data_IF_228177713572
#
_entry.id   IF_228177713572
#
_cell.length_a   1.000
_cell.length_b   1.000
_cell.length_c   1.000
_cell.angle_alpha   90.00
_cell.angle_beta   90.00
_cell.angle_gamma   90.00
#
_symmetry.space_group_name_H-M   'P 1'
#
loop_
_entity.id
_entity.type
_entity.pdbx_description
1 polymer ?
#
# COMPACT_ATOMS: atom_id res chain seq x y z
N UNK A 1 19.78 -10.99 13.79
CA UNK A 1 18.21 -11.16 13.71
C UNK A 1 17.90 -11.69 12.71
N UNK A 2 17.51 -13.32 12.43
CA UNK A 2 17.56 -13.81 11.09
C UNK A 2 15.77 -13.33 10.79
N UNK A 3 15.80 -12.62 9.93
CA UNK A 3 14.75 -12.10 9.35
C UNK A 3 14.40 -11.92 7.58
N UNK A 4 13.41 -12.24 7.32
CA UNK A 4 12.70 -11.95 5.75
C UNK A 4 11.61 -11.29 5.54
N UNK A 5 11.60 -10.25 4.51
CA UNK A 5 10.70 -9.28 4.05
C UNK A 5 10.28 -10.34 2.36
N UNK A 6 8.89 -10.36 2.60
CA UNK A 6 8.30 -11.47 1.48
C UNK A 6 7.09 -10.08 0.50
N UNK A 7 7.98 -9.52 -0.28
CA UNK A 7 7.64 -8.53 -1.17
C UNK A 7 6.44 -8.83 -2.00
N UNK A 8 5.22 -8.64 -1.91
CA UNK A 8 4.43 -8.80 -2.82
C UNK A 8 4.47 -7.80 -3.99
N UNK A 9 4.38 -8.49 -5.33
CA UNK A 9 4.27 -7.03 -6.30
C UNK A 9 3.57 -7.56 -7.44
N UNK A 10 2.45 -6.95 -8.23
CA UNK A 10 1.96 -7.41 -9.44
C UNK A 10 1.94 -6.31 -10.58
N UNK A 11 3.21 -6.74 -11.39
CA UNK A 11 2.99 -5.85 -12.52
C UNK A 11 2.95 -6.14 -13.84
N UNK A 12 3.06 -5.33 -14.78
CA UNK A 12 3.26 -5.67 -16.56
C UNK A 12 4.28 -5.79 -16.98
N UNK A 13 4.88 -5.96 -17.95
CA UNK A 13 6.09 -5.77 -18.74
C UNK A 13 7.12 -6.90 -18.02
N UNK A 14 8.45 -6.97 -18.54
CA UNK A 14 9.62 -7.03 -17.80
C UNK A 14 10.42 -6.40 -16.96
N UNK A 15 9.61 -5.07 -16.57
CA UNK A 15 10.09 -4.34 -15.57
C UNK A 15 9.49 -3.85 -14.46
N UNK A 16 10.45 -3.73 -13.00
CA UNK A 16 10.29 -3.79 -12.02
C UNK A 16 10.13 -2.14 -12.44
N UNK A 17 8.93 -1.81 -11.60
CA UNK A 17 8.42 -0.17 -11.12
C UNK A 17 8.96 0.17 -10.45
N UNK A 18 9.63 1.83 -10.96
CA UNK A 18 10.74 2.53 -9.88
C UNK A 18 10.36 2.61 -8.25
N UNK A 19 9.08 3.01 -7.96
CA UNK A 19 8.24 3.08 -6.84
C UNK A 19 8.82 1.40 -5.99
N UNK A 20 8.87 0.78 -7.01
CA UNK A 20 8.80 -0.88 -5.88
C UNK A 20 10.47 -0.93 -5.42
N UNK A 21 10.96 -0.07 -6.76
CA UNK A 21 12.75 -0.52 -6.61
C UNK A 21 13.00 -0.16 -5.24
N UNK A 22 13.08 1.34 -5.22
CA UNK A 22 12.86 2.33 -4.22
C UNK A 22 12.37 1.69 -2.54
N UNK A 23 11.19 0.86 -2.56
CA UNK A 23 10.43 0.25 -1.40
C UNK A 23 11.39 -0.61 -1.34
N UNK A 24 12.03 -1.69 -2.10
CA UNK A 24 12.45 -3.01 -1.61
C UNK A 24 14.51 -2.24 -1.22
N UNK A 25 14.83 -1.15 -1.84
CA UNK A 25 16.20 -0.58 -1.20
C UNK A 25 15.51 -0.61 0.27
N UNK A 26 14.59 0.39 0.58
CA UNK A 26 14.48 0.88 2.00
C UNK A 26 14.31 -0.48 3.04
N UNK A 27 13.47 -1.04 1.92
CA UNK A 27 13.35 -2.72 2.94
C UNK A 27 14.41 -3.64 3.68
N UNK A 28 15.65 -3.41 2.71
CA UNK A 28 17.11 -3.79 2.88
C UNK A 28 17.80 -3.55 4.48
N UNK A 29 17.20 -2.40 4.60
CA UNK A 29 18.02 -1.88 5.87
C UNK A 29 17.80 -2.48 6.92
N UNK A 30 16.32 -3.13 6.93
CA UNK A 30 15.40 -3.93 7.98
C UNK A 30 15.34 -5.10 8.21
N UNK A 31 15.65 -5.83 6.80
CA UNK A 31 15.71 -7.24 6.86
C UNK A 31 16.78 -7.49 6.14
N UNK A 32 17.26 -9.02 6.72
CA UNK A 32 18.55 -9.55 6.29
C UNK A 32 18.31 -10.50 4.58
N UNK A 33 16.88 -10.86 4.39
CA UNK A 33 16.65 -11.39 2.99
C UNK A 33 15.55 -10.25 2.53
N UNK A 34 15.47 -10.51 1.10
CA UNK A 34 14.10 -9.27 0.84
C UNK A 34 13.80 -10.42 -0.29
N UNK A 35 12.63 -10.34 -0.16
CA UNK A 35 12.23 -11.49 -1.79
C UNK A 35 11.03 -10.96 -1.94
N UNK A 36 11.41 -10.19 -3.75
CA UNK A 36 10.39 -9.88 -4.44
C UNK A 36 9.57 -11.27 -4.96
N UNK A 37 8.19 -11.06 -4.42
CA UNK A 37 7.63 -12.21 -4.86
C UNK A 37 6.50 -11.71 -6.25
N UNK A 38 6.68 -12.00 -7.67
CA UNK A 38 6.15 -11.46 -8.61
C UNK A 38 5.61 -12.25 -9.58
N UNK A 39 4.40 -11.95 -10.34
CA UNK A 39 3.93 -12.58 -11.42
C UNK A 39 4.38 -13.03 -13.08
N UNK A 40 5.81 -11.91 -13.16
CA UNK A 40 6.38 -11.94 -14.18
C UNK A 40 7.63 -13.16 -14.42
N UNK A 41 7.29 -13.69 -15.58
CA UNK A 41 7.87 -15.22 -16.18
C UNK A 41 9.58 -14.63 -16.23
N UNK A 42 9.55 -13.40 -17.02
CA UNK A 42 10.84 -13.23 -17.65
C UNK A 42 10.94 -11.63 -17.50
N UNK A 43 12.23 -11.20 -16.19
CA UNK A 43 12.59 -10.06 -16.18
C UNK A 43 13.31 -9.99 -17.04
N UNK A 44 13.46 -8.20 -17.37
CA UNK A 44 14.64 -7.76 -18.42
C UNK A 44 15.66 -8.12 -17.89
N UNK A 45 17.34 -8.48 -18.27
CA UNK A 45 18.88 -8.10 -17.83
C UNK A 45 18.41 -7.09 -16.64
N UNK A 46 18.95 -6.15 -17.45
CA UNK A 46 18.94 -4.75 -16.44
C UNK A 46 18.50 -5.00 -14.96
N UNK A 47 17.18 -5.62 -14.93
CA UNK A 47 16.10 -5.89 -13.50
C UNK A 47 16.92 -6.90 -12.98
N UNK A 48 17.88 -7.62 -13.69
CA UNK A 48 18.00 -8.95 -13.08
C UNK A 48 19.46 -8.91 -12.21
N UNK A 49 20.15 -7.89 -12.62
CA UNK A 49 21.57 -7.17 -12.21
C UNK A 49 20.64 -6.38 -11.29
N UNK A 50 20.13 -5.48 -11.25
CA UNK A 50 19.30 -4.65 -10.28
C UNK A 50 18.90 -5.26 -9.10
N UNK A 51 18.24 -6.99 -9.01
CA UNK A 51 18.08 -7.12 -7.90
C UNK A 51 19.50 -8.19 -7.37
N UNK A 52 20.11 -8.73 -8.39
CA UNK A 52 21.82 -8.98 -7.72
C UNK A 52 22.60 -7.74 -6.82
N UNK A 53 22.38 -6.74 -7.67
CA UNK A 53 23.35 -5.53 -6.80
C UNK A 53 22.63 -5.47 -5.60
N UNK A 54 21.57 -5.49 -5.23
CA UNK A 54 20.80 -4.96 -4.09
C UNK A 54 20.48 -6.28 -2.93
N UNK A 55 21.34 -7.51 -3.81
CA UNK A 55 20.88 -8.66 -2.37
C UNK A 55 19.37 -9.00 -2.72
N UNK A 56 18.45 -9.14 -3.64
CA UNK A 56 17.28 -9.02 -3.72
C UNK A 56 17.27 -10.35 -4.20
N UNK A 57 16.09 -11.59 -3.83
CA UNK A 57 15.74 -12.27 -4.22
C UNK A 57 14.46 -12.10 -4.94
N UNK A 58 14.38 -12.88 -5.92
CA UNK A 58 13.03 -12.90 -6.83
C UNK A 58 12.40 -14.75 -7.03
N UNK A 59 10.65 -14.42 -6.99
CA UNK A 59 9.95 -15.62 -6.72
C UNK A 59 8.81 -15.49 -7.70
N UNK A 60 8.78 -16.63 -8.66
CA UNK A 60 7.78 -16.00 -9.58
C UNK A 60 6.40 -16.98 -9.21
N UNK A 61 5.22 -16.46 -8.66
CA UNK A 61 4.71 -16.78 -8.38
C UNK A 61 3.03 -16.59 -9.33
N UNK A 62 1.89 -17.41 -9.56
CA UNK A 62 1.20 -16.60 -10.25
C UNK A 62 -0.02 -15.43 -8.96
N UNK A 63 -1.28 -14.91 -9.69
CA UNK A 63 -1.42 -14.21 -9.08
C UNK A 63 -2.97 -14.53 -8.51
N UNK A 64 -3.01 -15.52 -8.41
CA UNK A 64 -4.21 -16.32 -7.89
C UNK A 64 -4.26 -16.35 -6.05
N UNK A 65 -5.50 -15.53 -5.34
CA UNK A 65 -5.04 -15.21 -4.49
C UNK A 65 -4.86 -13.83 -4.28
N UNK A 66 -4.39 -13.14 -5.16
CA UNK A 66 -3.65 -11.59 -4.63
C UNK A 66 -2.45 -11.57 -4.05
N UNK A 67 -2.33 -10.76 -3.36
CA UNK A 67 -1.23 -10.93 -2.52
C UNK A 67 -0.73 -11.85 -0.99
N UNK A 68 -1.66 -12.30 -0.59
CA UNK A 68 -2.32 -13.32 0.18
C UNK A 68 -1.84 -14.89 -0.12
N UNK A 69 -2.22 -15.17 -1.75
CA UNK A 69 -1.54 -16.01 -2.56
C UNK A 69 -0.35 -16.37 -2.82
N UNK A 70 0.30 -15.31 -2.90
CA UNK A 70 1.83 -15.09 -3.19
C UNK A 70 2.81 -15.35 -1.71
N UNK A 71 1.91 -14.36 -0.76
CA UNK A 71 2.51 -15.02 0.87
C UNK A 71 2.01 -16.43 1.17
N UNK A 72 1.03 -17.18 0.48
CA UNK A 72 0.82 -18.39 1.05
C UNK A 72 1.67 -19.24 0.59
N UNK A 73 2.09 -18.92 -0.46
CA UNK A 73 3.28 -20.52 -0.90
C UNK A 73 4.12 -19.93 -1.07
N UNK A 74 4.89 -18.38 -0.74
CA UNK A 74 5.96 -18.15 -0.10
C UNK A 74 6.64 -18.49 1.10
N UNK A 75 5.27 -18.11 2.15
CA UNK A 75 5.57 -19.17 3.36
C UNK A 75 6.10 -20.57 3.45
N UNK A 76 5.36 -21.43 2.69
CA UNK A 76 5.98 -22.80 2.33
C UNK A 76 6.87 -23.23 2.25
N UNK A 77 7.69 -22.44 0.98
CA UNK A 77 9.27 -22.41 0.89
C UNK A 77 10.13 -21.94 1.75
N UNK A 78 9.72 -20.78 2.06
CA UNK A 78 10.60 -19.88 2.98
C UNK A 78 10.37 -20.62 4.37
N UNK A 79 10.43 -21.82 5.17
CA UNK A 79 10.33 -22.53 6.02
C UNK A 79 11.31 -22.16 7.57
N UNK A 80 12.34 -21.82 7.12
CA UNK A 80 13.55 -21.20 8.11
C UNK A 80 12.81 -21.14 9.43
N UNK A 81 13.91 -20.96 10.21
CA UNK A 81 13.47 -20.35 11.79
C UNK A 81 13.57 -18.46 11.73
N UNK A 82 12.58 -18.27 11.45
CA UNK A 82 13.03 -16.59 11.11
C UNK A 82 12.69 -16.10 12.86
N UNK A 83 13.36 -14.91 13.16
CA UNK A 83 12.96 -13.94 14.28
C UNK A 83 12.02 -12.77 13.99
N UNK A 84 11.97 -12.56 12.45
CA UNK A 84 10.98 -11.72 12.37
C UNK A 84 10.63 -12.21 10.44
N UNK A 85 9.47 -11.89 9.93
CA UNK A 85 8.57 -11.76 8.72
C UNK A 85 7.99 -10.57 8.61
N UNK A 86 8.51 -10.15 7.08
CA UNK A 86 7.34 -8.63 6.47
C UNK A 86 6.87 -9.67 5.13
N UNK A 87 5.47 -9.48 5.61
CA UNK A 87 4.24 -9.80 4.37
C UNK A 87 4.24 -7.86 3.76
N UNK A 88 4.94 -7.56 3.29
CA UNK A 88 4.58 -6.15 2.48
C UNK A 88 4.05 -6.72 0.70
N UNK A 89 3.35 -5.60 0.19
CA UNK A 89 2.82 -5.44 -1.25
C UNK A 89 3.07 -4.09 -1.26
N UNK A 90 3.28 -3.56 -2.70
CA UNK A 90 3.11 -2.60 -3.72
C UNK A 90 2.17 -1.74 -3.53
N UNK A 91 0.91 -2.08 -2.99
CA UNK A 91 -0.49 -0.92 -3.09
C UNK A 91 -0.06 0.09 -2.23
N UNK A 92 1.16 0.42 -1.60
CA UNK A 92 1.16 2.10 -0.92
C UNK A 92 2.82 1.88 -1.18
N UNK A 93 3.24 3.42 -1.68
CA UNK A 93 4.18 4.19 -2.28
C UNK A 93 4.92 4.32 -1.03
N UNK A 94 6.35 4.59 -0.81
CA UNK A 94 7.09 4.97 -0.17
C UNK A 94 7.25 6.38 -0.02
N UNK A 95 7.53 7.32 0.97
CA UNK A 95 7.27 8.65 0.80
C UNK A 95 8.43 9.35 1.98
N UNK A 96 9.13 8.62 2.95
CA UNK A 96 9.80 8.29 4.10
C UNK A 96 10.57 7.32 4.57
N UNK A 97 11.82 7.15 5.20
CA UNK A 97 12.24 6.09 5.91
C UNK A 97 11.40 5.29 7.05
N UNK A 98 11.08 4.46 6.66
CA UNK A 98 10.45 3.58 7.47
C UNK A 98 11.30 3.10 9.37
N UNK A 99 12.41 3.95 9.20
CA UNK A 99 13.19 3.80 10.55
C UNK A 99 12.37 4.06 11.89
N UNK A 100 11.17 5.11 11.71
CA UNK A 100 10.78 5.32 13.14
C UNK A 100 9.51 4.11 13.29
N UNK A 101 9.09 3.56 12.12
CA UNK A 101 8.44 2.11 12.31
C UNK A 101 8.64 1.36 12.79
N UNK A 102 10.09 1.04 12.29
CA UNK A 102 11.09 -0.30 13.30
C UNK A 102 11.01 0.03 14.38
N UNK A 103 11.59 1.34 14.49
CA UNK A 103 11.65 1.57 15.86
C UNK A 103 10.81 1.48 17.01
N UNK A 104 9.66 1.86 16.69
CA UNK A 104 8.78 1.36 17.57
C UNK A 104 8.44 0.15 17.22
N UNK A 105 8.41 -0.78 16.59
CA UNK A 105 7.98 -2.25 16.32
C UNK A 105 9.28 -2.43 17.59
N UNK A 106 10.25 -2.50 16.93
CA UNK A 106 11.25 -2.79 18.48
C UNK A 106 10.94 -2.66 19.57
N UNK A 107 10.79 -1.45 19.51
CA UNK A 107 10.52 -1.35 21.44
C UNK A 107 9.02 -1.94 22.14
N UNK A 108 7.86 -1.86 20.50
CA UNK A 108 6.59 -2.72 21.42
C UNK A 108 6.88 -4.53 21.56
N UNK A 109 5.82 -4.55 22.36
CA UNK A 109 5.92 -6.05 22.78
C UNK A 109 4.75 -6.88 21.64
N UNK A 110 4.86 -6.11 20.24
CA UNK A 110 3.90 -7.00 19.76
C UNK A 110 4.67 -8.36 19.24
N UNK A 111 3.28 -9.26 19.01
CA UNK A 111 3.72 -10.50 17.96
C UNK A 111 3.42 -10.46 16.50
N UNK A 112 2.26 -9.50 16.21
CA UNK A 112 2.10 -8.53 14.85
C UNK A 112 1.48 -7.32 14.92
N UNK A 113 2.63 -6.73 14.16
CA UNK A 113 2.75 -5.46 14.00
C UNK A 113 2.24 -5.00 12.67
N UNK A 114 1.52 -3.76 12.11
CA UNK A 114 1.31 -3.08 10.88
C UNK A 114 1.59 -1.87 10.97
N UNK A 115 1.26 -0.87 9.70
CA UNK A 115 1.28 0.52 9.84
C UNK A 115 -0.25 1.04 10.44
N UNK A 116 -1.03 0.50 9.83
CA UNK A 116 -2.56 0.89 10.83
C UNK A 116 -3.42 -0.28 11.65
N UNK A 117 -3.69 0.20 12.28
CA UNK A 117 -5.31 -0.73 13.21
C UNK A 117 -6.35 -0.12 12.54
N UNK A 118 -7.03 -0.74 12.39
CA UNK A 118 -8.66 -0.18 12.60
C UNK A 118 -9.88 -1.17 12.61
N UNK A 119 -11.10 -0.59 13.03
CA UNK A 119 -12.07 -1.29 13.92
C UNK A 119 -13.35 -1.60 12.93
N UNK A 120 -13.35 -1.02 11.38
CA UNK A 120 -14.13 -0.89 10.43
C UNK A 120 -14.18 -2.61 10.48
N UNK A 121 -15.01 -3.41 10.20
CA UNK A 121 -16.22 -4.32 10.49
C UNK A 121 -15.47 -5.27 11.60
N UNK A 122 -14.60 -5.15 11.73
CA UNK A 122 -13.78 -6.05 13.35
C UNK A 122 -12.33 -5.30 13.71
N UNK A 123 -11.49 -5.63 14.88
CA UNK A 123 -10.57 -4.80 14.82
C UNK A 123 -9.39 -5.56 14.18
N UNK A 124 -8.70 -4.83 13.47
CA UNK A 124 -7.75 -6.06 12.41
C UNK A 124 -6.78 -4.87 12.17
N UNK A 125 -5.63 -5.40 11.37
CA UNK A 125 -4.69 -4.74 11.13
C UNK A 125 -4.70 -4.71 9.26
N UNK A 126 -4.30 -3.45 9.08
CA UNK A 126 -4.76 -3.01 7.44
C UNK A 126 -3.71 -4.10 6.76
N UNK A 127 -3.68 -5.31 5.65
CA UNK A 127 -3.10 -6.01 5.32
C UNK A 127 -1.64 -5.64 4.45
N UNK A 128 -1.36 -4.03 3.62
CA UNK A 128 -0.75 -3.47 2.91
C UNK A 128 1.31 -4.09 3.32
N UNK A 129 0.59 -3.52 4.66
CA UNK A 129 2.67 -3.73 5.71
C UNK A 129 2.01 -4.32 6.98
N UNK A 130 2.54 -5.56 7.04
CA UNK A 130 2.73 -6.51 8.15
C UNK A 130 4.18 -7.00 8.33
N UNK A 131 4.45 -6.88 9.80
CA UNK A 131 5.63 -7.28 10.48
C UNK A 131 5.37 -8.72 11.69
N UNK A 132 5.57 -9.51 11.47
CA UNK A 132 5.20 -10.65 12.22
C UNK A 132 6.79 -10.96 12.72
N UNK A 133 6.59 -11.13 14.19
CA UNK A 133 7.24 -11.46 14.97
C UNK A 133 7.35 -12.75 15.63
N UNK A 134 8.52 -13.38 15.93
CA UNK A 134 9.04 -15.04 16.16
C UNK A 134 7.73 -15.60 16.96
N UNK A 135 7.14 -15.29 18.34
CA UNK A 135 5.95 -16.16 18.73
C UNK A 135 4.70 -16.32 17.67
N UNK A 136 4.58 -15.24 16.83
CA UNK A 136 3.39 -15.25 16.07
C UNK A 136 3.49 -15.80 14.54
N UNK A 137 4.78 -16.34 14.10
CA UNK A 137 4.99 -16.85 12.78
C UNK A 137 4.11 -18.26 12.66
N UNK A 138 4.35 -19.38 13.75
CA UNK A 138 4.37 -20.05 13.82
C UNK A 138 2.25 -20.50 13.35
N UNK A 139 1.83 -19.49 14.18
CA UNK A 139 0.20 -19.34 13.83
C UNK A 139 0.34 -18.65 12.59
N UNK A 140 0.70 -17.65 12.30
CA UNK A 140 0.55 -17.31 10.89
C UNK A 140 0.38 -18.24 9.75
N UNK A 141 1.70 -19.28 9.56
CA UNK A 141 1.69 -20.26 8.63
C UNK A 141 0.99 -21.27 8.61
N UNK A 142 0.32 -21.56 10.22
CA UNK A 142 -0.63 -22.73 10.20
C UNK A 142 -2.29 -21.78 9.64
N UNK A 143 -2.11 -20.64 9.75
CA UNK A 143 -3.72 -20.02 9.55
C UNK A 143 -3.62 -19.54 8.21
N UNK A 144 -2.62 -19.73 7.31
CA UNK A 144 -2.49 -19.98 6.05
C UNK A 144 -2.50 -21.20 4.99
N UNK A 145 -2.12 -22.41 5.72
CA UNK A 145 -2.10 -23.85 5.41
C UNK A 145 -3.75 -23.93 5.65
N UNK A 146 -4.22 -23.58 6.74
CA UNK A 146 -5.87 -24.34 7.28
C UNK A 146 -6.61 -23.85 6.21
N UNK A 147 -5.91 -22.38 6.01
CA UNK A 147 -7.65 -21.55 4.99
C UNK A 147 -7.12 -21.85 3.50
N UNK A 148 -5.89 -22.46 3.12
CA UNK A 148 -5.88 -22.38 1.65
C UNK A 148 -5.59 -20.81 1.05
N UNK A 149 -5.65 -21.23 -0.60
CA UNK A 149 -6.00 -19.82 -1.17
C UNK A 149 -7.11 -19.82 -1.54
N UNK A 150 -7.99 -18.17 -1.63
CA UNK A 150 -8.68 -17.60 -1.46
C UNK A 150 -9.08 -16.79 -3.03
N UNK A 151 -9.85 -16.84 -3.75
CA UNK A 151 -10.16 -16.43 -5.27
C UNK A 151 -10.60 -15.22 -5.01
N UNK A 152 -12.06 -14.74 -4.75
CA UNK A 152 -12.48 -13.87 -4.36
C UNK A 152 -12.07 -12.41 -4.14
N UNK A 153 -12.00 -11.11 -3.69
CA UNK A 153 -11.74 -10.19 -3.22
C UNK A 153 -12.13 -10.11 -2.19
N UNK A 154 -13.61 -10.22 -1.90
CA UNK A 154 -14.76 -10.26 -0.45
C UNK A 154 -13.71 -11.24 0.54
N UNK A 155 -13.76 -12.18 -0.24
CA UNK A 155 -13.16 -13.31 0.14
C UNK A 155 -11.73 -13.31 1.04
N UNK A 156 -10.77 -12.97 0.14
CA UNK A 156 -9.25 -12.39 0.62
C UNK A 156 -9.54 -11.48 1.71
N UNK A 157 -10.24 -10.57 1.96
CA UNK A 157 -10.58 -9.28 2.79
C UNK A 157 -11.03 -9.89 3.88
N UNK A 158 -12.28 -10.57 3.89
CA UNK A 158 -12.81 -11.18 5.15
C UNK A 158 -11.93 -12.31 5.77
N UNK A 159 -11.44 -13.58 5.28
CA UNK A 159 -10.81 -14.91 5.74
C UNK A 159 -9.45 -14.62 5.90
N UNK A 160 -9.05 -13.75 5.28
CA UNK A 160 -7.22 -12.73 5.73
C UNK A 160 -7.19 -12.16 6.16
N UNK A 161 -7.05 -10.70 5.65
CA UNK A 161 -7.07 -9.27 6.54
C UNK A 161 -7.68 -9.33 7.84
N UNK A 162 -9.09 -9.68 7.53
CA UNK A 162 -9.50 -9.57 9.16
C UNK A 162 -9.55 -10.86 9.86
N UNK A 163 -9.65 -12.04 8.99
CA UNK A 163 -10.01 -13.12 9.80
C UNK A 163 -8.08 -13.54 10.65
N UNK A 164 -7.19 -13.09 9.88
CA UNK A 164 -5.95 -13.29 10.41
C UNK A 164 -5.85 -12.34 11.72
N UNK A 165 -6.32 -11.43 11.40
CA UNK A 165 -5.93 -10.64 12.70
C UNK A 165 -6.86 -11.41 14.13
N UNK A 166 -8.46 -11.61 13.86
CA UNK A 166 -9.15 -12.17 14.38
C UNK A 166 -8.64 -13.71 15.47
N UNK A 167 -7.96 -14.46 14.44
CA UNK A 167 -7.38 -15.71 14.83
C UNK A 167 -6.51 -15.65 15.46
N UNK A 168 -5.32 -14.58 15.47
CA UNK A 168 -4.15 -14.21 16.33
C UNK A 168 -4.16 -13.84 17.59
N UNK A 169 -5.60 -13.08 17.84
CA UNK A 169 -5.89 -12.61 18.94
C UNK A 169 -6.46 -13.62 19.73
N UNK A 170 -7.30 -14.34 18.80
CA UNK A 170 -8.04 -15.50 19.76
C UNK A 170 -6.97 -16.54 20.28
N UNK A 171 -5.66 -16.63 19.71
CA UNK A 171 -4.79 -17.53 20.15
C UNK A 171 -3.34 -16.57 21.04
N UNK A 172 -4.26 -14.82 21.77
CA UNK A 172 -3.49 -14.92 22.74
C UNK A 172 -2.42 -14.06 22.57
N UNK A 173 -2.28 -13.37 20.86
CA UNK A 173 -1.16 -13.30 20.30
C UNK A 173 -1.21 -11.36 20.44
N UNK A 174 -0.41 -10.64 20.55
CA UNK A 174 -0.64 -8.99 20.92
C UNK A 174 -0.52 -8.59 19.47
N UNK A 175 -1.92 -8.15 18.81
CA UNK A 175 -1.49 -7.23 17.58
C UNK A 175 -1.52 -5.88 17.92
N UNK A 176 -1.05 -4.86 16.64
CA UNK A 176 -1.25 -3.56 16.76
C UNK A 176 -0.53 -2.68 15.70
N UNK A 177 -0.72 -1.84 15.25
CA UNK A 177 -0.57 -0.69 14.34
C UNK A 177 0.11 0.53 14.88
N UNK A 178 1.13 0.97 13.95
CA UNK A 178 1.66 2.34 14.23
C UNK A 178 0.66 3.61 14.57
N UNK A 179 -0.16 3.56 13.46
CA UNK A 179 -1.04 4.18 13.54
C UNK A 179 -2.71 3.65 14.04
N UNK A 180 -2.88 3.82 15.62
CA UNK A 180 -4.12 3.19 15.76
C UNK A 180 -5.46 4.42 15.58
N UNK A 181 -6.29 3.67 14.69
CA UNK A 181 -7.54 4.24 14.49
C UNK A 181 -8.62 3.00 14.42
N UNK A 182 -8.16 1.99 15.36
CA UNK A 182 -9.54 1.09 16.21
C UNK A 182 -11.00 1.17 16.64
N UNK A 183 -10.89 3.04 16.86
CA UNK A 183 -12.16 3.58 17.32
C UNK A 183 -12.92 4.12 16.40
N UNK A 184 -11.75 4.28 15.27
CA UNK A 184 -13.50 4.73 13.85
C UNK A 184 -13.48 3.40 13.36
N UNK A 185 -15.30 2.88 13.03
CA UNK A 185 -15.64 2.24 12.25
C UNK A 185 -15.94 2.60 11.58
N UNK A 186 -16.00 3.40 11.19
CA UNK A 186 -17.20 4.34 9.72
C UNK A 186 -16.47 4.09 8.27
N UNK A 187 -15.31 4.56 8.69
CA UNK A 187 -13.96 4.92 7.42
C UNK A 187 -13.02 3.69 7.50
N UNK A 188 -12.06 3.29 6.12
CA UNK A 188 -11.17 3.33 5.89
C UNK A 188 -9.85 4.01 6.59
N UNK A 189 -9.15 4.10 7.28
CA UNK A 189 -7.99 5.18 7.42
C UNK A 189 -6.79 5.65 6.37
N UNK A 190 -6.39 4.62 5.39
CA UNK A 190 -5.71 3.99 4.55
C UNK A 190 -6.25 5.38 3.37
N UNK A 191 -7.26 5.54 3.41
CA UNK A 191 -8.21 6.30 2.06
C UNK A 191 -8.59 7.53 2.43
N UNK A 192 -9.47 7.44 3.66
CA UNK A 192 -10.77 8.87 3.73
C UNK A 192 -9.32 9.84 4.75
N UNK A 193 -8.24 9.43 5.66
CA UNK A 193 -7.85 9.74 6.75
C UNK A 193 -6.02 10.07 6.48
N UNK A 194 -6.32 10.08 5.33
CA UNK A 194 -4.66 9.79 4.34
C UNK A 194 -3.54 11.14 4.91
N UNK A 195 -4.93 12.15 4.31
CA UNK A 195 -3.97 13.43 4.82
C UNK A 195 -4.00 13.68 6.32
N UNK A 196 -4.52 12.84 6.80
CA UNK A 196 -4.09 12.88 8.59
C UNK A 196 -2.42 11.91 8.61
N UNK A 197 -2.81 11.02 8.28
CA UNK A 197 -1.73 9.73 8.35
C UNK A 197 -0.07 10.66 8.02
N UNK A 198 -0.61 11.59 6.47
CA UNK A 198 0.59 11.92 6.17
C UNK A 198 1.07 13.11 6.91
N UNK A 199 0.29 14.58 7.51
CA UNK A 199 0.30 14.96 8.94
C UNK A 199 1.24 14.61 9.74
N UNK A 200 0.75 13.34 10.27
CA UNK A 200 1.46 12.42 10.90
C UNK A 200 3.22 11.77 11.27
N UNK A 201 3.23 12.11 9.61
CA UNK A 201 4.43 11.70 9.08
C UNK A 201 4.67 10.11 8.84
N UNK A 202 3.40 9.80 8.15
CA UNK A 202 3.07 8.18 7.76
C UNK A 202 4.42 8.26 6.36
N UNK A 203 5.13 7.04 6.89
CA UNK A 203 6.22 7.03 5.62
C UNK A 203 5.76 6.59 4.13
N UNK A 204 4.13 6.25 4.26
CA UNK A 204 3.76 5.65 3.33
C UNK A 204 2.18 5.87 3.24
N UNK A 205 2.00 5.95 1.91
CA UNK A 205 0.29 5.63 1.45
C UNK A 205 0.14 5.06 0.43
N UNK A 206 -1.16 4.93 0.50
CA UNK A 206 -2.08 4.30 -0.87
C UNK A 206 -1.95 4.38 -2.30
N UNK A 207 -1.72 3.92 -3.28
CA UNK A 207 -1.33 3.89 -4.40
C UNK A 207 -2.57 4.86 -5.10
N UNK A 208 -3.56 4.13 -4.63
CA UNK A 208 -4.97 4.64 -5.12
C UNK A 208 -5.44 5.61 -5.16
N UNK A 209 -4.91 6.12 -3.82
CA UNK A 209 -5.12 7.90 -3.68
C UNK A 209 -4.66 8.59 -4.89
N UNK A 210 -3.72 8.82 -5.40
CA UNK A 210 -2.73 9.32 -6.87
C UNK A 210 -3.95 8.88 -7.92
N UNK A 211 -5.23 7.43 -8.25
CA UNK A 211 -5.34 7.42 -9.19
C UNK A 211 -7.23 7.69 -9.03
N UNK A 212 -7.61 7.89 -7.76
CA UNK A 212 -8.80 8.41 -7.15
C UNK A 212 -8.71 9.93 -7.57
N UNK A 213 -9.81 10.44 -7.74
CA UNK A 213 -10.25 11.93 -8.41
C UNK A 213 -10.40 12.95 -7.13
N UNK A 214 -11.34 11.85 -5.85
CA UNK A 214 -11.50 11.80 -4.49
C UNK A 214 -10.37 12.44 -3.62
N UNK A 215 -9.49 11.74 -4.15
CA UNK A 215 -8.33 12.49 -2.95
C UNK A 215 -7.05 13.40 -3.40
N UNK A 216 -6.96 13.54 -4.91
CA UNK A 216 -6.31 14.30 -5.63
C UNK A 216 -5.76 15.31 -5.32
N UNK A 217 -6.79 16.28 -5.02
CA UNK A 217 -6.63 17.44 -4.55
C UNK A 217 -5.69 17.89 -3.30
N UNK A 218 -6.13 17.17 -1.73
CA UNK A 218 -5.74 17.50 -1.13
C UNK A 218 -4.24 16.78 -1.03
N UNK A 219 -3.89 16.00 -1.52
CA UNK A 219 -2.22 15.11 -1.66
C UNK A 219 -1.39 16.19 -2.56
N UNK A 220 -1.56 16.67 -3.56
CA UNK A 220 -0.92 17.34 -4.70
C UNK A 220 -0.34 18.52 -3.73
N UNK A 221 -0.98 19.07 -2.78
CA UNK A 221 -0.59 20.15 -2.39
C UNK A 221 0.38 19.95 -1.10
N UNK A 222 0.23 18.61 -0.63
CA UNK A 222 1.01 18.20 0.36
C UNK A 222 1.88 17.22 -0.35
N UNK A 223 2.15 17.09 -1.42
CA UNK A 223 3.21 16.50 -1.96
C UNK A 223 4.32 17.57 -2.09
N UNK A 224 3.98 18.86 -2.56
CA UNK A 224 4.73 20.35 -2.23
C UNK A 224 5.48 20.41 -1.48
N UNK A 225 4.49 19.98 -0.08
CA UNK A 225 5.37 20.86 1.18
C UNK A 225 6.12 19.91 1.89
N UNK A 226 6.06 18.14 1.63
CA UNK A 226 6.21 17.59 2.63
C UNK A 226 7.61 16.34 1.92
N UNK A 227 7.74 16.74 0.75
CA UNK A 227 8.81 15.60 0.43
C UNK A 227 10.31 16.10 0.75
N UNK A 228 10.84 14.76 1.47
CA UNK A 228 12.21 14.78 1.92
C UNK A 228 13.31 13.75 0.56
N UNK A 229 12.18 13.22 -0.28
CA UNK A 229 12.86 12.26 -1.53
C UNK A 229 13.37 13.60 -2.84
N UNK A 230 14.30 12.88 -3.39
CA UNK A 230 14.41 14.11 -4.69
C UNK A 230 13.50 14.09 -5.64
N UNK A 231 13.16 15.28 -6.13
CA UNK A 231 12.12 15.49 -7.14
C UNK A 231 12.13 14.91 -8.50
N UNK A 232 13.06 14.16 -8.66
CA UNK A 232 13.26 13.11 -9.89
C UNK A 232 12.58 11.76 -9.72
N UNK A 233 13.08 11.23 -8.26
CA UNK A 233 11.81 10.02 -7.74
C UNK A 233 10.59 10.53 -7.80
N UNK A 234 10.36 11.50 -7.22
CA UNK A 234 8.69 11.91 -7.40
C UNK A 234 8.20 12.14 -8.62
N UNK A 235 9.02 12.63 -9.43
CA UNK A 235 8.40 12.76 -11.24
C UNK A 235 8.24 11.07 -11.66
N UNK A 236 8.72 10.48 -11.14
CA UNK A 236 9.51 8.75 -11.53
C UNK A 236 8.61 7.94 -11.43
N UNK A 237 7.73 8.30 -9.99
CA UNK A 237 7.17 7.70 -9.25
C UNK A 237 5.49 8.06 -9.96
N UNK A 238 5.04 9.35 -9.87
CA UNK A 238 3.79 9.79 -10.52
C UNK A 238 3.62 9.04 -11.89
N UNK A 239 4.82 9.13 -12.91
CA UNK A 239 4.39 8.54 -14.09
C UNK A 239 4.31 7.17 -13.74
N UNK A 240 4.96 6.30 -13.22
CA UNK A 240 4.75 4.96 -12.99
C UNK A 240 3.37 4.55 -11.82
N UNK A 241 3.32 5.24 -11.32
CA UNK A 241 1.81 4.64 -10.31
C UNK A 241 0.50 4.98 -11.56
N UNK A 242 0.67 6.26 -12.14
CA UNK A 242 -0.41 6.85 -13.09
C UNK A 242 -0.23 6.36 -14.49
N UNK A 243 0.46 6.01 -14.23
CA UNK A 243 0.15 4.94 -15.91
C UNK A 243 -1.29 4.43 -16.74
N UNK A 244 -1.76 5.65 -17.26
CA UNK A 244 -3.39 5.22 -17.80
C UNK A 244 -4.43 5.76 -17.34
N UNK A 245 -4.31 5.89 -15.68
CA UNK A 245 -5.67 6.60 -14.75
C UNK A 245 -5.55 7.91 -14.35
N UNK A 246 -4.88 8.44 -14.60
CA UNK A 246 -4.24 10.05 -14.26
C UNK A 246 -5.87 10.65 -14.60
N UNK A 247 -6.60 11.54 -14.17
CA UNK A 247 -7.40 12.33 -14.39
C UNK A 247 -6.85 13.87 -14.57
N UNK A 248 -5.34 14.00 -13.84
CA UNK A 248 -4.87 14.95 -14.05
C UNK A 248 -4.04 14.76 -14.84
N UNK A 249 -3.13 15.97 -15.60
CA UNK A 249 -2.10 16.10 -17.06
C UNK A 249 -0.95 16.33 -15.61
N UNK A 250 0.17 14.74 -16.06
CA UNK A 250 1.07 14.58 -14.97
C UNK A 250 1.93 15.78 -15.60
N UNK A 251 1.94 16.13 -16.84
CA UNK A 251 3.20 17.39 -17.01
C UNK A 251 2.61 18.37 -16.69
N UNK A 252 1.67 18.93 -16.36
CA UNK A 252 1.10 19.75 -15.87
C UNK A 252 1.60 19.97 -14.42
N UNK A 253 1.01 18.88 -14.02
CA UNK A 253 1.67 18.25 -12.48
C UNK A 253 3.00 18.75 -12.24
N UNK A 254 4.12 17.97 -12.76
CA UNK A 254 5.29 17.86 -12.79
C UNK A 254 6.07 19.51 -13.12
N UNK A 255 5.25 20.14 -14.13
CA UNK A 255 5.83 21.81 -14.24
C UNK A 255 5.24 22.56 -13.12
N UNK A 256 4.22 22.58 -12.53
CA UNK A 256 4.14 23.08 -11.62
C UNK A 256 4.75 22.95 -10.20
N UNK A 257 4.96 21.63 -10.25
CA UNK A 257 5.73 21.24 -8.79
C UNK A 257 7.27 21.95 -9.00
N UNK A 258 7.65 22.25 -10.35
CA UNK A 258 9.17 22.40 -10.88
C UNK A 258 9.24 24.21 -10.89
N UNK A 259 7.78 24.70 -10.54
CA UNK A 259 7.55 26.52 -11.34
C UNK A 259 7.22 27.21 -10.49
N UNK A 260 6.04 26.52 -9.12
CA UNK A 260 5.55 26.87 -8.46
C UNK A 260 4.01 27.19 -9.48
N UNK A 261 2.98 26.49 -8.59
CA UNK A 261 1.92 26.48 -9.35
C UNK A 261 1.38 28.25 -9.37
N UNK A 262 0.47 27.46 -10.49
CA UNK A 262 -0.72 28.79 -10.96
C UNK A 262 -1.75 28.40 -9.66
N UNK A 263 -1.83 29.68 -8.96
CA UNK A 263 -2.90 29.63 -8.05
C UNK A 263 -4.76 29.38 -8.67
N UNK A 264 -4.72 29.70 -9.74
CA UNK A 264 -5.81 29.13 -10.66
C UNK A 264 -6.51 27.65 -10.72
N UNK A 265 -5.44 26.93 -10.94
CA UNK A 265 -6.16 25.33 -11.03
C UNK A 265 -6.18 25.19 -9.34
N UNK A 266 -5.15 25.27 -8.46
CA UNK A 266 -5.65 24.80 -7.06
C UNK A 266 -7.09 25.11 -6.75
N UNK A 267 -7.41 26.56 -7.19
CA UNK A 267 -8.60 27.30 -7.10
C UNK A 267 -10.18 26.28 -7.25
N UNK A 268 -9.30 25.79 -9.22
CA UNK A 268 -10.60 24.86 -9.61
C UNK A 268 -10.73 23.46 -8.85
N UNK A 269 -9.75 23.26 -8.49
CA UNK A 269 -10.09 21.95 -7.57
C UNK A 269 -10.23 21.90 -6.11
N UNK A 270 -9.95 22.85 -5.57
CA UNK A 270 -10.57 23.10 -4.05
C UNK A 270 -12.14 23.50 -4.49
N UNK A 271 -12.30 24.38 -5.45
CA UNK A 271 -14.14 23.99 -5.74
C UNK A 271 -14.64 22.76 -5.51
N UNK A 272 -13.69 22.25 -6.37
CA UNK A 272 -14.70 20.74 -6.62
C UNK A 272 -14.51 20.03 -5.46
N UNK A 273 -13.69 20.14 -4.66
CA UNK A 273 -13.70 19.33 -3.27
C UNK A 273 -14.68 19.60 -2.39
N UNK A 274 -14.66 21.58 -2.36
CA UNK A 274 -15.97 21.90 -1.51
C UNK A 274 -16.92 21.67 -1.35
N UNK A 275 -17.45 21.72 -3.21
CA UNK A 275 -18.70 20.94 -3.75
C UNK A 275 -18.84 19.57 -3.31
N UNK A 276 -17.73 18.46 -3.60
CA UNK A 276 -18.04 17.39 -2.96
C UNK A 276 -18.08 17.21 -1.24
N UNK A 277 -17.70 18.34 -0.25
CA UNK A 277 -18.09 17.81 0.96
C UNK A 277 -19.48 18.43 1.67
N UNK A 278 -19.65 19.23 0.74
CA UNK A 278 -21.27 19.97 0.92
C UNK A 278 -21.95 19.01 0.28
N UNK A 279 -21.63 18.36 -0.41
CA UNK A 279 -22.45 16.87 -1.09
C UNK A 279 -22.76 16.16 -0.63
N UNK A 280 -21.36 15.39 -0.06
CA UNK A 280 -21.25 14.30 0.97
C UNK A 280 -21.61 14.10 2.39
N UNK A 281 -22.47 15.44 2.48
CA UNK A 281 -23.27 15.21 3.51
C UNK A 281 -24.35 14.42 3.45
N UNK A 282 -25.12 14.65 2.56
CA UNK A 282 -26.07 14.52 2.10
C UNK A 282 -26.18 12.57 1.37
N UNK A 283 -26.85 11.73 1.66
CA UNK A 283 -26.68 10.07 1.40
C UNK A 283 -26.91 10.13 -0.34
N UNK A 284 -27.95 10.88 -0.32
CA UNK A 284 -29.03 11.29 -1.44
C UNK A 284 -27.76 11.76 -2.67
N UNK A 285 -27.55 12.59 -2.41
CA UNK A 285 -26.47 13.59 -3.11
C UNK A 285 -25.29 12.69 -3.33
N UNK A 286 -24.89 12.06 -2.80
CA UNK A 286 -23.25 11.68 -2.84
C UNK A 286 -23.79 9.76 -3.45
N UNK A 287 -24.89 9.41 -3.82
CA UNK A 287 -25.01 8.34 -4.35
C UNK A 287 -25.72 8.89 -5.84
N UNK A 288 -25.96 10.00 -5.87
CA UNK A 288 -26.26 11.25 -7.33
C UNK A 288 -24.66 11.10 -8.28
N UNK A 289 -23.68 11.43 -7.00
CA UNK A 289 -22.82 12.24 -7.67
C UNK A 289 -21.70 10.95 -7.95
N UNK A 290 -21.83 10.15 -7.58
CA UNK A 290 -20.96 8.26 -7.30
C UNK A 290 -21.95 7.87 -9.30
N UNK A 291 -22.85 8.24 -9.16
CA UNK A 291 -23.59 7.78 -10.40
C UNK A 291 -22.90 8.65 -11.61
N UNK A 292 -23.11 10.21 -11.53
CA UNK A 292 -22.71 10.77 -12.68
C UNK A 292 -21.03 10.82 -12.82
N UNK A 293 -20.41 9.95 -11.70
CA UNK A 293 -18.85 9.79 -12.27
C UNK A 293 -19.07 8.66 -13.01
N UNK A 294 -19.74 7.08 -12.33
CA UNK A 294 -19.56 6.22 -13.71
C UNK A 294 -20.06 6.88 -14.59
N UNK A 295 -20.42 7.45 -14.86
CA UNK A 295 -21.50 7.36 -16.34
C UNK A 295 -20.42 8.31 -17.11
N UNK A 296 -20.02 9.26 -16.55
CA UNK A 296 -18.46 10.13 -17.42
C UNK A 296 -17.48 8.91 -17.96
N UNK A 297 -17.22 7.99 -17.09
CA UNK A 297 -16.23 6.67 -16.79
C UNK A 297 -16.93 6.06 -18.28
N UNK A 298 -18.14 5.15 -18.17
CA UNK A 298 -18.51 4.46 -19.52
C UNK A 298 -18.23 5.80 -20.44
N UNK A 299 -18.82 7.07 -20.81
CA UNK A 299 -18.93 7.80 -21.97
C UNK A 299 -17.59 8.02 -22.29
N UNK A 300 -16.51 8.11 -21.88
CA UNK A 300 -15.07 8.22 -21.96
C UNK A 300 -14.20 6.68 -22.26
N UNK A 301 -14.74 5.73 -22.24
CA UNK A 301 -14.39 4.38 -22.62
C UNK A 301 -15.07 4.10 -23.68
N UNK A 302 -16.23 4.70 -24.01
CA UNK A 302 -16.90 4.50 -25.78
C UNK A 302 -16.25 5.96 -26.64
N UNK A 303 -15.35 6.60 -26.47
CA UNK A 303 -14.69 7.21 -27.35
C UNK A 303 -13.51 7.00 -27.22
N UNK A 304 -12.79 6.17 -27.18
CA UNK A 304 -11.38 5.28 -27.20
C UNK A 304 -11.62 3.84 -27.87
#
# INVERSE_FOLDING_TARGET
MNSICLFSSYFQGGEIPYYVKVYLEELGNYFEEVVLLTNIKELNNSEKEYLTKHHIQSRLYDNEGMDFGMWHKALGEFNKDYDRIGLINDSCILLKSLQPFFDWVNLSSLDYAGMITTGKVSLHIQSYFLVVNKNAIGHVRKFFEVNGIKKTYKGIIMNYEIGLSEYLLANGMKIGGFYDYSARKDVNPAFILAGELIKKGSPIIKKKILSHTYYVGDYLTWFRNNFIIDHRYYVALIKDVCKGNLIVDIDKVVLEVQGGASLGYIRKYNFGLAVYKILSKSFILKFIFHQLILLRRRLRKEEK
#
